data_IF_903338334945
#
_entry.id   IF_903338334945
#
_cell.length_a   1.000
_cell.length_b   1.000
_cell.length_c   1.000
_cell.angle_alpha   90.00
_cell.angle_beta   90.00
_cell.angle_gamma   90.00
#
_symmetry.space_group_name_H-M   'P 1'
#
loop_
_entity.id
_entity.type
_entity.pdbx_description
1 polymer ?
#
# COMPACT_ATOMS: atom_id res chain seq x y z
N UNK A 1 29.04 3.15 -0.59
CA UNK A 1 28.62 2.67 0.49
C UNK A 1 28.99 1.58 1.41
N UNK A 2 28.48 2.04 3.04
CA UNK A 2 28.93 1.10 3.84
C UNK A 2 28.05 -0.34 3.57
N UNK A 3 29.20 -1.35 3.64
CA UNK A 3 28.11 -2.84 3.49
C UNK A 3 27.32 -2.70 4.77
N UNK A 4 25.43 -2.49 4.61
CA UNK A 4 25.07 -2.59 5.12
C UNK A 4 25.09 -4.30 6.06
N UNK A 5 25.33 -4.11 7.09
CA UNK A 5 25.65 -5.74 7.60
C UNK A 5 23.69 -6.26 8.39
N UNK A 6 23.28 -7.08 7.49
CA UNK A 6 21.90 -7.71 7.97
C UNK A 6 21.53 -8.72 9.27
N UNK A 7 22.19 -8.09 10.52
CA UNK A 7 21.84 -8.84 11.59
C UNK A 7 21.08 -8.46 13.01
N UNK A 8 21.03 -7.39 12.86
CA UNK A 8 19.95 -6.43 13.72
C UNK A 8 18.81 -6.05 13.32
N UNK A 9 17.77 -6.03 14.09
CA UNK A 9 16.55 -5.40 13.92
C UNK A 9 16.93 -3.65 13.13
N UNK A 10 17.92 -3.23 13.76
CA UNK A 10 18.21 -1.47 13.44
C UNK A 10 18.88 -1.89 11.93
N UNK A 11 20.17 -2.82 11.28
CA UNK A 11 20.02 -3.33 10.35
C UNK A 11 19.27 -3.03 9.50
N UNK A 12 17.70 -4.10 9.33
CA UNK A 12 16.87 -3.96 8.30
C UNK A 12 15.70 -2.71 8.55
N UNK A 13 15.74 -2.27 9.32
CA UNK A 13 15.09 -1.52 9.39
C UNK A 13 16.12 0.34 8.50
N UNK A 14 16.79 0.33 9.08
CA UNK A 14 17.91 0.87 7.87
C UNK A 14 17.78 0.83 6.41
N UNK A 15 17.89 -0.31 5.97
CA UNK A 15 17.57 -1.41 4.71
C UNK A 15 16.21 -0.48 3.89
N UNK A 16 15.31 -0.60 5.07
CA UNK A 16 14.40 -0.63 4.53
C UNK A 16 14.01 0.99 3.98
N UNK A 17 14.77 2.09 5.10
CA UNK A 17 14.82 3.25 4.71
C UNK A 17 15.42 3.68 3.23
N UNK A 18 16.52 3.37 3.14
CA UNK A 18 17.50 3.01 1.91
C UNK A 18 16.69 3.05 0.84
N UNK A 19 15.36 1.46 1.11
CA UNK A 19 14.81 1.48 -0.33
C UNK A 19 13.39 2.56 -0.64
N UNK A 20 12.88 2.51 0.34
CA UNK A 20 11.84 3.37 0.59
C UNK A 20 12.13 5.13 0.59
N UNK A 21 12.45 5.53 1.38
CA UNK A 21 13.13 6.97 1.60
C UNK A 21 12.83 7.19 0.18
N UNK A 22 13.71 7.14 -1.37
CA UNK A 22 13.73 7.05 -2.13
C UNK A 22 12.32 7.19 -2.94
N UNK A 23 11.30 6.65 -2.44
CA UNK A 23 10.11 6.45 -3.20
C UNK A 23 8.68 7.76 -2.73
N UNK A 24 9.47 8.54 -1.51
CA UNK A 24 8.55 9.72 -0.98
C UNK A 24 8.16 11.06 -2.18
N UNK A 25 8.82 10.97 -2.73
CA UNK A 25 8.30 12.46 -4.28
C UNK A 25 7.46 11.29 -5.23
N UNK A 26 7.79 10.45 -5.43
CA UNK A 26 6.34 9.52 -6.32
C UNK A 26 5.27 9.40 -5.74
N UNK A 27 4.97 9.17 -4.73
CA UNK A 27 3.41 9.12 -4.36
C UNK A 27 2.66 10.58 -4.68
N UNK A 28 1.33 10.12 -5.05
CA UNK A 28 0.09 10.77 -5.55
C UNK A 28 -0.27 11.96 -4.35
N UNK A 29 -0.64 13.70 -4.86
CA UNK A 29 -1.09 14.13 -3.91
C UNK A 29 -1.77 13.55 -2.36
N UNK A 30 -2.45 12.82 -2.95
CA UNK A 30 -4.02 12.14 -2.01
C UNK A 30 -2.73 10.68 -1.24
N UNK A 31 -1.70 10.77 -1.92
CA UNK A 31 -1.11 9.23 -1.26
C UNK A 31 -1.67 7.86 -1.88
N UNK A 32 -2.34 7.63 -2.48
CA UNK A 32 -3.03 6.63 -2.68
C UNK A 32 -2.28 5.89 -4.26
N UNK A 33 -1.37 6.79 -4.90
CA UNK A 33 -0.86 6.14 -5.89
C UNK A 33 1.01 6.08 -5.95
N UNK A 34 1.37 5.46 -6.26
CA UNK A 34 3.16 5.65 -6.23
C UNK A 34 2.91 5.28 -7.86
N UNK A 35 4.18 6.35 -8.30
CA UNK A 35 3.77 6.54 -10.05
C UNK A 35 5.48 6.80 -10.33
N UNK A 36 5.98 5.02 -10.01
CA UNK A 36 7.09 4.83 -10.78
C UNK A 36 7.45 4.90 -12.19
N UNK A 37 8.00 6.02 -12.80
CA UNK A 37 8.00 6.59 -14.43
C UNK A 37 7.25 5.79 -15.67
N UNK A 38 7.32 6.17 -16.85
CA UNK A 38 6.48 6.17 -17.70
C UNK A 38 6.36 4.98 -18.55
N UNK A 39 7.31 4.03 -18.58
CA UNK A 39 7.84 2.64 -19.08
C UNK A 39 6.77 1.73 -18.66
N UNK A 40 5.39 1.52 -18.31
CA UNK A 40 4.59 0.65 -18.00
C UNK A 40 4.26 -0.24 -19.25
N UNK A 41 4.33 -1.76 -18.33
CA UNK A 41 4.18 -3.06 -19.70
C UNK A 41 2.02 -3.06 -19.77
N UNK A 42 1.55 -3.61 -20.60
CA UNK A 42 0.25 -4.11 -21.29
C UNK A 42 -0.80 -4.12 -19.88
N UNK A 43 -0.93 -3.44 -19.05
CA UNK A 43 -2.16 -3.49 -17.88
C UNK A 43 -2.24 -1.96 -18.06
N UNK A 44 -3.68 -1.89 -16.80
CA UNK A 44 -4.31 -0.75 -16.75
C UNK A 44 -3.13 0.22 -15.40
N UNK A 45 -3.14 1.31 -15.99
CA UNK A 45 -2.12 2.17 -15.32
C UNK A 45 -2.59 1.92 -13.68
N UNK A 46 -3.47 2.30 -13.50
CA UNK A 46 -4.04 1.75 -11.76
C UNK A 46 -3.80 0.78 -11.03
N UNK A 47 -3.76 -0.30 -11.73
CA UNK A 47 -3.49 -1.24 -11.26
C UNK A 47 -1.65 -1.65 -10.68
N UNK A 48 -1.30 -1.05 -12.08
CA UNK A 48 0.45 -0.70 -11.73
C UNK A 48 0.80 0.48 -10.50
N UNK A 49 -0.33 1.27 -10.65
CA UNK A 49 0.17 2.72 -9.50
C UNK A 49 -0.18 1.91 -8.03
N UNK A 50 -1.12 1.36 -7.94
CA UNK A 50 -1.66 0.34 -6.72
C UNK A 50 -0.96 -1.07 -6.70
N UNK A 51 0.26 -1.46 -7.56
CA UNK A 51 1.09 -2.39 -6.78
C UNK A 51 2.12 -1.69 -6.65
N UNK A 52 2.48 -0.52 -7.31
CA UNK A 52 3.36 0.11 -6.65
C UNK A 52 3.42 0.74 -5.23
N UNK A 53 2.00 1.21 -5.04
CA UNK A 53 1.94 1.41 -3.68
C UNK A 53 1.71 0.56 -2.06
N UNK A 54 1.20 -0.97 -2.91
CA UNK A 54 1.17 -1.69 -1.73
C UNK A 54 2.10 -2.48 -1.12
N UNK A 55 3.34 -2.45 -2.09
CA UNK A 55 4.48 -3.27 -2.01
C UNK A 55 5.18 -3.04 -0.73
N UNK A 56 5.56 -1.92 -0.55
CA UNK A 56 6.37 -1.22 0.86
C UNK A 56 5.62 -1.91 1.93
N UNK A 57 4.30 -2.12 1.95
CA UNK A 57 3.60 -2.08 3.13
C UNK A 57 4.05 -3.62 3.56
N UNK A 58 4.80 -4.30 2.66
CA UNK A 58 5.60 -5.56 2.83
C UNK A 58 6.81 -5.99 3.95
N UNK A 59 7.54 -4.08 3.98
CA UNK A 59 8.08 -3.63 4.87
C UNK A 59 7.58 -2.81 6.11
N UNK A 60 6.74 -2.00 5.57
CA UNK A 60 6.24 -1.09 6.61
C UNK A 60 5.18 -1.73 7.71
N UNK A 61 4.71 -2.94 7.18
CA UNK A 61 3.77 -3.76 8.12
C UNK A 61 4.51 -4.73 9.90
N UNK A 62 5.72 -5.46 9.16
CA UNK A 62 6.62 -5.54 10.12
C UNK A 62 7.35 -4.34 10.77
N UNK A 63 7.88 -3.51 10.45
CA UNK A 63 8.19 -2.02 11.28
C UNK A 63 7.54 -1.48 11.89
N UNK A 64 6.63 -1.11 11.61
CA UNK A 64 5.31 -0.19 12.28
C UNK A 64 4.51 -1.54 13.94
N UNK A 65 4.83 -2.87 13.34
CA UNK A 65 4.74 -4.01 14.33
C UNK A 65 5.89 -4.01 15.57
N UNK A 66 6.99 -3.76 14.81
CA UNK A 66 8.25 -3.13 15.87
C UNK A 66 8.68 -2.57 16.55
N UNK A 67 7.66 -1.39 16.27
CA UNK A 67 7.58 0.26 17.35
C UNK A 67 8.40 1.15 16.29
N UNK A 68 8.76 0.65 14.84
CA UNK A 68 9.24 1.45 14.15
C UNK A 68 8.50 2.49 14.33
N UNK A 69 8.73 3.81 13.74
CA UNK A 69 7.76 5.28 13.00
C UNK A 69 8.55 6.10 12.12
N UNK A 70 7.69 6.32 11.05
CA UNK A 70 7.79 7.68 10.44
C UNK A 70 6.57 8.42 10.13
N UNK A 71 6.60 9.79 10.38
CA UNK A 71 5.53 10.68 10.42
C UNK A 71 5.19 10.74 8.79
N UNK A 72 5.84 10.82 7.83
CA UNK A 72 5.84 10.37 6.35
C UNK A 72 5.17 9.72 5.89
N UNK A 73 5.68 8.28 6.41
CA UNK A 73 5.07 7.21 5.49
C UNK A 73 3.62 6.76 6.42
N UNK A 74 3.76 7.08 7.58
CA UNK A 74 2.59 7.28 8.50
C UNK A 74 1.32 7.59 7.60
N UNK A 75 1.41 9.26 7.21
CA UNK A 75 0.28 9.97 6.70
C UNK A 75 0.67 9.79 5.27
N UNK A 76 1.14 9.29 4.54
CA UNK A 76 1.38 8.88 3.19
C UNK A 76 -0.21 7.63 3.55
N UNK A 77 -0.14 6.57 4.10
CA UNK A 77 -0.80 5.16 3.89
C UNK A 77 -2.21 5.27 4.17
N UNK A 78 -2.02 6.28 5.85
CA UNK A 78 -3.42 6.56 6.12
C UNK A 78 -4.43 7.00 5.18
N UNK A 79 -3.67 8.27 4.32
CA UNK A 79 -4.22 9.03 3.26
C UNK A 79 -4.66 8.25 2.12
N UNK A 80 -3.68 7.59 1.91
CA UNK A 80 -3.88 6.31 0.86
C UNK A 80 -5.13 5.23 0.44
N UNK A 81 -5.21 4.99 2.24
CA UNK A 81 -5.90 4.15 2.06
C UNK A 81 -7.34 4.56 2.28
N UNK A 82 -7.27 6.08 2.77
CA UNK A 82 -8.86 6.51 2.38
C UNK A 82 -9.17 7.27 1.55
N UNK A 83 -8.29 7.91 0.37
CA UNK A 83 -8.60 8.51 -0.91
C UNK A 83 -8.77 7.14 -2.07
N UNK A 84 -7.46 5.96 -1.89
CA UNK A 84 -7.38 4.80 -2.70
C UNK A 84 -9.14 3.96 -2.87
N UNK A 85 -9.59 4.06 -1.67
CA UNK A 85 -10.81 2.84 -1.74
C UNK A 85 -12.06 4.12 -1.56
N UNK A 86 -11.96 5.37 -1.73
CA UNK A 86 -13.44 6.23 -1.82
C UNK A 86 -13.56 6.65 -3.55
N UNK A 87 -14.95 5.94 -4.02
CA UNK A 87 -15.20 5.95 -5.31
C UNK A 87 -15.20 7.49 -6.10
N UNK A 88 -15.57 8.58 -4.90
CA UNK A 88 -15.32 10.06 -5.04
C UNK A 88 -13.97 10.44 -5.21
N UNK A 89 -13.03 9.75 -4.94
CA UNK A 89 -11.94 10.81 -4.61
C UNK A 89 -11.05 10.46 -6.13
N UNK A 90 -10.42 11.81 -6.52
CA UNK A 90 -9.70 11.50 -7.95
C UNK A 90 -8.15 10.13 -7.97
N UNK A 91 -8.23 10.05 -6.72
CA UNK A 91 -7.26 8.86 -7.07
C UNK A 91 -7.75 7.32 -6.86
N UNK A 92 -8.91 7.34 -6.38
CA UNK A 92 -9.88 5.94 -6.44
C UNK A 92 -9.31 5.00 -7.39
N UNK A 93 -9.00 3.65 -6.90
CA UNK A 93 -8.20 2.60 -7.38
C UNK A 93 -9.29 1.97 -8.91
N UNK A 94 -10.34 2.49 -8.05
CA UNK A 94 -11.58 1.49 -9.46
C UNK A 94 -12.23 0.53 -9.07
N UNK A 95 -13.52 0.13 -9.92
CA UNK A 95 -13.70 -0.92 -9.63
C UNK A 95 -13.45 -2.34 -10.48
N UNK A 96 -13.34 -3.28 -9.90
CA UNK A 96 -12.27 -4.19 -9.87
C UNK A 96 -13.16 -5.66 -10.92
N UNK A 97 -12.21 -6.14 -11.88
CA UNK A 97 -12.60 -6.57 -13.04
C UNK A 97 -12.45 -8.21 -12.74
N UNK A 98 -12.72 -9.30 -13.32
CA UNK A 98 -11.67 -10.71 -13.02
C UNK A 98 -10.35 -10.54 -13.45
N UNK A 99 -9.83 -11.66 -12.79
CA UNK A 99 -8.25 -11.80 -12.82
C UNK A 99 -7.56 -10.38 -12.63
N UNK A 100 -8.21 -9.78 -11.76
CA UNK A 100 -7.76 -8.14 -11.60
C UNK A 100 -6.36 -8.14 -10.79
N UNK A 101 -5.10 -7.36 -11.32
CA UNK A 101 -3.90 -7.70 -10.46
C UNK A 101 -4.32 -7.31 -8.96
N UNK A 102 -5.02 -6.13 -8.42
CA UNK A 102 -5.45 -5.76 -7.19
C UNK A 102 -5.49 -7.03 -6.64
N UNK A 103 -5.98 -7.82 -6.69
CA UNK A 103 -6.25 -9.00 -5.72
C UNK A 103 -5.25 -10.02 -4.92
N UNK A 104 -3.93 -10.10 -5.88
CA UNK A 104 -2.39 -9.92 -5.16
C UNK A 104 -2.13 -8.77 -4.02
N UNK A 105 -2.58 -7.83 -4.72
CA UNK A 105 -1.85 -6.61 -3.60
C UNK A 105 -2.53 -6.32 -2.70
N UNK A 106 -3.98 -7.70 -2.20
CA UNK A 106 -5.11 -7.05 -0.98
C UNK A 106 -4.41 -7.92 0.05
N UNK A 107 -3.51 -8.53 -0.52
CA UNK A 107 -2.67 -9.59 0.83
C UNK A 107 -2.19 -8.56 1.92
N UNK A 108 -1.10 -7.51 1.03
CA UNK A 108 -0.18 -6.62 1.35
C UNK A 108 -0.93 -5.19 2.15
N UNK A 109 -2.21 -4.67 2.13
CA UNK A 109 -3.06 -4.09 2.43
C UNK A 109 -3.66 -5.48 3.93
N UNK A 110 -4.17 -6.09 3.82
CA UNK A 110 -4.42 -7.33 4.69
C UNK A 110 -3.39 -7.52 6.02
N UNK A 111 -2.32 -7.86 5.61
CA UNK A 111 -1.61 -8.33 6.81
C UNK A 111 -0.95 -6.70 7.04
N UNK A 112 -0.62 -5.47 6.80
CA UNK A 112 -0.68 -3.94 7.31
C UNK A 112 -1.39 -3.94 8.50
N UNK A 113 -2.87 -4.19 8.03
CA UNK A 113 -4.24 -4.03 8.82
C UNK A 113 -3.60 -4.69 10.41
N UNK A 114 -3.22 -5.85 9.87
CA UNK A 114 -3.50 -7.09 10.55
C UNK A 114 -2.40 -6.68 11.78
N UNK A 115 -1.11 -6.31 11.12
CA UNK A 115 0.06 -6.03 11.66
C UNK A 115 0.19 -4.94 12.74
N UNK A 116 0.05 -3.83 12.03
CA UNK A 116 -0.08 -2.33 12.25
C UNK A 116 -1.25 -1.95 12.83
N UNK A 117 -2.51 -1.84 13.35
CA UNK A 117 -4.02 -1.20 12.66
C UNK A 117 -3.85 0.27 13.59
N UNK A 118 -3.02 -0.01 14.19
CA UNK A 118 -2.91 1.41 15.05
C UNK A 118 -2.38 2.62 14.35
N UNK A 119 -1.71 1.93 13.42
CA UNK A 119 -1.07 2.71 12.22
C UNK A 119 -1.96 3.04 10.63
N UNK A 120 -2.77 1.94 10.49
CA UNK A 120 -3.42 2.56 9.06
C UNK A 120 -4.27 2.06 9.30
N UNK A 121 -5.39 1.36 9.95
CA UNK A 121 -6.66 1.47 10.47
C UNK A 121 -7.28 2.22 11.45
N UNK A 122 -7.19 1.88 12.56
CA UNK A 122 -7.83 2.70 13.74
C UNK A 122 -7.81 3.90 13.44
N UNK A 123 -6.94 4.90 13.12
CA UNK A 123 -7.13 6.41 12.64
C UNK A 123 -7.71 6.62 11.72
N UNK A 124 -8.28 6.11 10.61
CA UNK A 124 -9.19 5.82 9.77
C UNK A 124 -10.76 6.29 10.26
N UNK A 125 -11.21 7.59 8.92
CA UNK A 125 -12.54 7.57 9.55
C UNK A 125 -13.90 6.45 9.55
N UNK A 126 -14.74 6.42 10.03
CA UNK A 126 -15.87 5.54 9.54
C UNK A 126 -15.99 5.19 8.41
N UNK A 127 -15.96 6.48 7.72
CA UNK A 127 -16.51 6.22 6.24
C UNK A 127 -15.22 5.85 5.31
N UNK A 128 -14.26 5.97 5.98
CA UNK A 128 -12.81 5.40 5.40
C UNK A 128 -12.73 3.86 5.30
N UNK A 129 -13.12 3.33 6.33
CA UNK A 129 -13.18 2.29 6.72
C UNK A 129 -14.07 0.74 6.33
N UNK A 130 -15.09 1.91 5.90
CA UNK A 130 -16.44 1.22 5.23
C UNK A 130 -15.73 1.19 3.86
N UNK A 131 -15.46 2.04 3.06
CA UNK A 131 -14.93 2.49 1.64
C UNK A 131 -14.54 1.31 1.47
N UNK A 132 -12.95 1.29 2.38
CA UNK A 132 -12.04 0.45 2.93
C UNK A 132 -12.34 -1.12 2.18
N UNK A 133 -13.17 -1.12 3.47
CA UNK A 133 -14.01 -2.59 3.29
C UNK A 133 -14.87 -2.91 2.25
N UNK A 134 -15.76 -2.12 1.75
CA UNK A 134 -16.37 -2.52 0.34
C UNK A 134 -15.54 -2.39 -0.49
N UNK A 135 -14.03 -1.87 -0.81
CA UNK A 135 -13.18 -2.18 -1.95
C UNK A 135 -12.68 -3.74 -2.08
N UNK A 136 -12.24 -3.58 -0.92
CA UNK A 136 -11.68 -5.33 -0.70
C UNK A 136 -12.71 -6.44 -1.01
N UNK A 137 -13.61 -6.14 -0.61
CA UNK A 137 -15.06 -7.41 -0.67
C UNK A 137 -15.14 -7.60 -2.36
N UNK A 138 -14.41 -6.55 -3.27
CA UNK A 138 -14.40 -7.02 -4.59
C UNK A 138 -14.22 -8.34 -5.27
N UNK A 139 -13.44 -8.43 -4.07
CA UNK A 139 -12.61 -9.80 -4.81
C UNK A 139 -13.87 -11.39 -4.73
N UNK A 140 -14.52 -11.10 -4.30
CA UNK A 140 -15.81 -12.10 -3.32
C UNK A 140 -16.69 -12.85 -4.28
N UNK A 141 -16.89 -11.47 -5.43
CA UNK A 141 -17.88 -11.53 -6.83
C UNK A 141 -17.31 -11.67 -7.74
N UNK A 142 -15.44 -12.25 -8.12
CA UNK A 142 -14.80 -12.11 -9.36
C UNK A 142 -14.26 -13.16 -9.41
N UNK A 143 -13.67 -13.83 -10.61
CA UNK A 143 -13.12 -14.99 -10.76
C UNK A 143 -11.62 -15.01 -10.78
N UNK A 144 -10.50 -15.61 -9.68
CA UNK A 144 -9.33 -15.91 -9.53
C UNK A 144 -8.64 -16.66 -10.71
N UNK A 145 -7.46 -16.11 -10.95
CA UNK A 145 -6.57 -16.52 -12.34
C UNK A 145 -6.50 -18.04 -11.64
N UNK A 146 -7.01 -19.17 -12.55
CA UNK A 146 -6.60 -21.07 -12.89
C UNK A 146 -5.03 -20.87 -12.34
N UNK A 147 -4.37 -21.47 -11.49
CA UNK A 147 -3.27 -22.07 -11.54
C UNK A 147 -3.08 -23.32 -12.38
#
# INVERSE_FOLDING_TARGET
MSSLRLQTKADFQALMHTLLDPLKPFYSAGGARLRLGAAGAIYNRTAIEVEAFSRPLWALGPFWAGGGRDAALEAIYRNGFAHGADPKAAEYWGTLGDCDQCFVEMAAFACAMIEAPAIVWDPLSEKARQDFAAWLRQINARELPHC
#
